data_IF_094139434131
#
_entry.id   IF_094139434131
#
_cell.length_a   1.000
_cell.length_b   1.000
_cell.length_c   1.000
_cell.angle_alpha   90.00
_cell.angle_beta   90.00
_cell.angle_gamma   90.00
#
_symmetry.space_group_name_H-M   'P 1'
#
loop_
_entity.id
_entity.type
_entity.pdbx_description
1 polymer ?
#
# COMPACT_ATOMS: atom_id res chain seq x y z
N UNK A 1 -9.98 4.30 -35.01
CA UNK A 1 -11.28 4.04 -35.83
C UNK A 1 -12.11 2.67 -35.13
N UNK A 2 -12.56 2.86 -33.95
CA UNK A 2 -13.88 3.80 -33.76
C UNK A 2 -13.39 4.06 -31.83
N UNK A 3 -14.06 5.45 -31.68
CA UNK A 3 -14.97 5.68 -30.45
C UNK A 3 -16.04 5.63 -31.14
N UNK A 4 -16.85 4.69 -30.50
CA UNK A 4 -18.29 4.50 -30.28
C UNK A 4 -18.80 5.19 -29.48
N UNK A 5 -19.32 6.23 -29.78
CA UNK A 5 -20.49 7.32 -29.52
C UNK A 5 -20.27 7.56 -28.29
N UNK A 6 -19.70 6.74 -27.31
CA UNK A 6 -19.70 6.94 -25.80
C UNK A 6 -18.43 7.84 -25.24
N UNK A 7 -18.74 9.10 -24.63
CA UNK A 7 -17.86 9.96 -24.25
C UNK A 7 -16.87 9.45 -23.14
N UNK A 8 -17.42 8.33 -22.60
CA UNK A 8 -16.99 7.44 -21.56
C UNK A 8 -15.86 6.26 -22.03
N UNK A 9 -15.71 5.77 -23.26
CA UNK A 9 -14.83 5.08 -24.25
C UNK A 9 -13.70 5.86 -24.30
N UNK A 10 -14.04 7.66 -24.59
CA UNK A 10 -12.55 8.12 -25.20
C UNK A 10 -11.76 9.10 -23.93
N UNK A 11 -12.73 9.35 -23.05
CA UNK A 11 -11.95 10.21 -21.67
C UNK A 11 -10.59 8.55 -21.64
N UNK A 12 -9.53 9.19 -22.00
CA UNK A 12 -8.21 8.10 -21.75
C UNK A 12 -7.37 9.05 -20.14
N UNK A 13 -7.34 7.88 -18.45
CA UNK A 13 -6.94 8.90 -17.90
C UNK A 13 -5.79 7.84 -17.70
N UNK A 14 -4.62 8.29 -17.82
CA UNK A 14 -3.23 7.78 -18.18
C UNK A 14 -3.52 6.39 -19.05
N UNK A 15 -3.98 6.26 -20.18
CA UNK A 15 -4.26 5.57 -21.31
C UNK A 15 -4.82 4.57 -21.76
N UNK A 16 -5.90 4.19 -20.36
CA UNK A 16 -6.91 3.33 -20.95
C UNK A 16 -8.50 3.79 -20.79
N UNK A 17 -9.11 3.52 -20.99
CA UNK A 17 -10.56 3.70 -21.21
C UNK A 17 -11.58 3.42 -20.23
N UNK A 18 -12.20 4.60 -19.87
CA UNK A 18 -13.22 4.41 -18.38
C UNK A 18 -13.85 3.39 -17.98
N UNK A 19 -14.34 2.95 -19.18
CA UNK A 19 -15.38 1.77 -19.48
C UNK A 19 -15.19 0.48 -18.87
N UNK A 20 -13.31 0.24 -19.11
CA UNK A 20 -12.80 -1.05 -18.44
C UNK A 20 -12.24 -1.05 -16.81
N UNK A 21 -12.83 0.44 -16.85
CA UNK A 21 -12.38 1.00 -15.29
C UNK A 21 -13.54 0.57 -14.21
N UNK A 22 -14.83 0.53 -14.62
CA UNK A 22 -15.87 0.28 -13.84
C UNK A 22 -16.38 -1.05 -13.56
N UNK A 23 -16.05 -2.01 -15.02
CA UNK A 23 -16.00 -3.57 -14.65
C UNK A 23 -15.50 -3.92 -13.83
N UNK A 24 -13.81 -3.78 -13.56
CA UNK A 24 -13.55 -4.13 -12.38
C UNK A 24 -12.37 -3.18 -11.92
N UNK A 25 -12.77 -2.35 -10.90
CA UNK A 25 -11.83 -1.87 -9.79
C UNK A 25 -10.63 -2.34 -9.28
N UNK A 26 -10.44 -3.84 -9.90
CA UNK A 26 -9.51 -4.61 -9.81
C UNK A 26 -7.88 -4.12 -10.28
N UNK A 27 -8.20 -3.24 -11.60
CA UNK A 27 -7.22 -2.88 -12.64
C UNK A 27 -6.37 -1.69 -12.30
N UNK A 28 -6.76 -0.99 -11.46
CA UNK A 28 -6.76 0.81 -10.98
C UNK A 28 -5.64 0.39 -9.78
N UNK A 29 -5.87 -0.91 -9.24
CA UNK A 29 -5.79 -1.14 -7.85
C UNK A 29 -4.21 -2.08 -7.78
N UNK A 30 -4.32 -2.83 -9.22
CA UNK A 30 -2.86 -3.59 -9.49
C UNK A 30 -1.67 -2.98 -10.12
N UNK A 31 -2.16 -1.63 -10.46
CA UNK A 31 -0.75 -0.64 -10.59
C UNK A 31 -0.13 0.24 -9.39
N UNK A 32 -1.62 0.61 -8.91
CA UNK A 32 -1.16 1.72 -7.82
C UNK A 32 -0.13 0.25 -6.42
N UNK A 33 -1.05 -0.34 -6.11
CA UNK A 33 -0.71 -0.97 -4.97
C UNK A 33 0.46 -2.17 -4.98
N UNK A 34 1.71 -2.01 -5.84
CA UNK A 34 3.30 -2.57 -5.79
C UNK A 34 3.97 -1.45 -5.11
N UNK A 35 4.15 0.03 -6.04
CA UNK A 35 4.79 0.72 -5.68
C UNK A 35 3.98 1.33 -4.77
N UNK A 36 2.74 1.28 -3.36
CA UNK A 36 2.33 1.87 -2.37
C UNK A 36 3.32 1.01 -1.45
N UNK A 37 3.38 -0.54 -1.86
CA UNK A 37 3.48 -1.59 -0.54
C UNK A 37 5.20 -1.43 -0.62
N UNK A 38 5.88 -0.77 -1.54
CA UNK A 38 7.43 -0.46 -2.03
C UNK A 38 7.51 0.49 -0.66
N UNK A 39 6.77 1.74 -1.12
CA UNK A 39 7.13 2.85 -0.30
C UNK A 39 6.87 2.95 1.20
N UNK A 40 5.73 2.31 1.57
CA UNK A 40 5.41 1.93 2.83
C UNK A 40 6.23 0.83 3.66
N UNK A 41 7.02 -0.05 2.94
CA UNK A 41 8.00 -0.90 3.07
C UNK A 41 9.25 0.08 3.67
N UNK A 42 9.70 0.89 2.95
CA UNK A 42 10.78 1.90 3.31
C UNK A 42 10.59 2.51 4.27
N UNK A 43 9.59 3.28 4.26
CA UNK A 43 9.09 4.31 5.37
C UNK A 43 9.13 3.29 6.95
N UNK A 44 8.39 2.51 6.76
CA UNK A 44 8.72 1.33 8.23
C UNK A 44 9.93 0.89 7.99
N UNK A 45 10.96 0.31 7.85
CA UNK A 45 12.45 0.48 7.78
C UNK A 45 12.64 1.68 8.42
N UNK A 46 12.61 2.69 7.67
CA UNK A 46 13.28 4.09 8.24
C UNK A 46 12.99 4.26 9.95
N UNK A 47 11.88 3.93 9.80
CA UNK A 47 10.80 4.46 11.49
C UNK A 47 11.29 3.56 12.45
N UNK A 48 11.76 2.44 12.28
CA UNK A 48 11.95 1.54 13.19
C UNK A 48 13.97 1.88 13.75
N UNK A 49 14.43 2.30 12.44
CA UNK A 49 15.98 2.67 12.52
C UNK A 49 15.85 3.76 13.25
N UNK A 50 15.16 4.82 13.17
CA UNK A 50 15.28 5.93 14.14
C UNK A 50 14.68 5.75 15.17
N UNK A 51 13.52 4.97 15.48
CA UNK A 51 12.50 5.06 17.05
C UNK A 51 13.97 3.74 18.01
N UNK A 52 14.72 2.91 17.36
CA UNK A 52 16.26 2.06 17.66
C UNK A 52 17.06 2.89 17.97
N UNK A 53 17.36 3.61 17.61
CA UNK A 53 18.84 5.07 17.56
C UNK A 53 17.96 6.08 18.28
N UNK A 54 16.77 6.15 18.48
CA UNK A 54 16.59 7.32 19.63
C UNK A 54 16.45 6.57 21.08
N UNK A 55 15.98 5.31 20.86
CA UNK A 55 15.99 4.27 22.70
C UNK A 55 17.45 4.26 23.02
N UNK A 56 18.40 3.64 21.56
CA UNK A 56 20.12 3.78 22.14
C UNK A 56 20.85 5.17 22.62
N UNK A 57 19.76 6.48 21.64
CA UNK A 57 20.48 7.71 21.81
C UNK A 57 20.21 8.28 23.54
N UNK A 58 19.29 7.57 23.71
CA UNK A 58 18.53 8.14 25.07
C UNK A 58 19.14 8.43 26.33
N UNK A 59 20.63 7.60 26.64
CA UNK A 59 21.29 7.92 26.99
C UNK A 59 20.83 7.61 28.77
N UNK A 60 20.09 7.06 29.02
CA UNK A 60 19.14 6.91 30.07
C UNK A 60 18.20 7.67 30.67
N UNK A 61 17.39 8.75 29.51
CA UNK A 61 16.56 9.61 29.78
C UNK A 61 15.39 9.01 29.51
N UNK A 62 14.61 9.14 30.46
CA UNK A 62 13.29 7.95 30.65
C UNK A 62 12.08 8.67 29.13
N UNK A 63 12.11 9.90 28.86
CA UNK A 63 11.34 10.47 27.87
C UNK A 63 11.88 9.80 26.61
N UNK A 64 12.96 10.03 26.44
CA UNK A 64 13.62 9.80 25.03
C UNK A 64 13.41 8.37 25.06
N UNK A 65 13.71 7.37 25.80
CA UNK A 65 13.15 6.11 25.85
C UNK A 65 11.97 5.50 25.46
N UNK A 66 10.70 6.54 26.15
CA UNK A 66 9.58 6.32 26.01
C UNK A 66 8.91 6.66 24.68
N UNK A 67 9.59 7.67 23.92
CA UNK A 67 9.26 8.13 22.76
C UNK A 67 9.65 7.53 21.81
N UNK A 68 11.08 6.63 21.68
CA UNK A 68 11.54 5.65 20.87
C UNK A 68 10.68 4.40 21.03
N UNK A 69 10.16 4.19 21.63
CA UNK A 69 9.70 2.95 22.39
C UNK A 69 8.46 3.21 21.21
N UNK A 70 7.61 4.18 21.32
CA UNK A 70 6.32 4.53 20.85
C UNK A 70 6.35 4.17 19.12
N UNK A 71 7.53 5.36 18.84
CA UNK A 71 7.88 5.17 17.23
C UNK A 71 7.99 3.47 16.77
N UNK A 72 8.64 2.86 17.76
CA UNK A 72 8.70 1.40 17.42
C UNK A 72 7.79 0.91 17.52
N UNK A 73 6.57 1.35 18.58
CA UNK A 73 5.53 0.50 18.54
C UNK A 73 4.26 0.93 17.25
N UNK A 74 4.63 1.72 17.19
CA UNK A 74 3.92 2.42 15.64
C UNK A 74 4.12 2.07 14.20
N UNK A 75 5.42 1.54 14.08
CA UNK A 75 5.89 1.25 13.02
C UNK A 75 5.65 -0.70 12.95
N UNK A 76 5.77 -0.83 14.19
CA UNK A 76 5.16 -2.54 14.06
C UNK A 76 3.51 -2.52 14.09
N UNK A 77 2.42 -1.29 14.38
CA UNK A 77 1.51 -1.27 13.42
C UNK A 77 1.14 -1.22 12.52
N UNK A 78 1.47 -0.56 11.93
CA UNK A 78 1.96 0.03 10.17
C UNK A 78 2.13 -0.93 9.58
N UNK A 79 3.56 -2.28 10.02
CA UNK A 79 3.78 -3.42 9.49
C UNK A 79 2.40 -4.29 9.55
N UNK A 80 1.73 -4.34 10.82
CA UNK A 80 0.71 -5.81 11.22
C UNK A 80 -0.24 -5.33 10.19
N UNK A 81 -0.25 -3.72 9.93
CA UNK A 81 -1.67 -3.32 9.01
C UNK A 81 -1.17 -3.32 7.68
N UNK A 82 -0.41 -3.56 7.02
CA UNK A 82 -0.01 -4.43 5.70
C UNK A 82 -0.25 -5.57 5.46
N UNK A 83 0.13 -6.80 6.39
CA UNK A 83 0.09 -7.98 6.32
C UNK A 83 -1.58 -7.69 6.34
N UNK A 84 -1.71 -7.30 7.21
CA UNK A 84 -3.78 -7.92 7.18
C UNK A 84 -4.44 -7.16 5.75
N UNK A 85 -4.14 -6.43 5.55
CA UNK A 85 -4.02 -5.40 4.04
C UNK A 85 -3.94 -6.62 3.02
N UNK A 86 -2.83 -6.85 3.05
CA UNK A 86 -2.68 -8.26 1.89
C UNK A 86 -3.54 -9.06 2.49
N UNK A 87 -3.80 -9.85 3.16
CA UNK A 87 -5.42 -10.93 3.59
C UNK A 87 -6.40 -10.81 3.29
N UNK A 88 -6.71 -9.56 3.24
CA UNK A 88 -8.06 -8.60 2.95
C UNK A 88 -8.33 -9.08 0.85
N UNK A 89 -6.99 -7.90 0.52
CA UNK A 89 -6.99 -8.73 -0.78
C UNK A 89 -7.15 -10.11 -1.56
N UNK A 90 -6.40 -10.67 -1.10
CA UNK A 90 -6.42 -12.11 -1.24
C UNK A 90 -7.86 -12.91 -0.80
N UNK A 91 -8.47 -12.01 0.04
CA UNK A 91 -9.74 -12.75 0.37
C UNK A 91 -10.73 -12.08 -0.88
N UNK A 92 -10.46 -10.59 -1.28
CA UNK A 92 -11.27 -10.20 -2.42
C UNK A 92 -11.21 -10.90 -3.85
N UNK A 93 -10.12 -11.25 -4.04
CA UNK A 93 -9.41 -12.40 -5.11
C UNK A 93 -9.78 -13.53 -5.29
N UNK A 94 -10.12 -14.26 -3.93
CA UNK A 94 -11.21 -16.05 -4.23
C UNK A 94 -12.65 -15.23 -4.02
N UNK A 95 -13.25 -14.36 -3.89
CA UNK A 95 -14.37 -14.49 -4.35
C UNK A 95 -14.57 -13.33 -5.24
N UNK A 96 -13.97 -13.10 -6.02
CA UNK A 96 -14.18 -12.37 -7.45
C UNK A 96 -13.40 -13.01 -8.47
N UNK A 97 -12.71 -14.18 -8.25
CA UNK A 97 -12.03 -14.93 -9.35
C UNK A 97 -10.85 -14.41 -9.91
N UNK A 98 -10.75 -12.56 -9.67
CA UNK A 98 -9.94 -11.91 -10.59
C UNK A 98 -8.59 -11.86 -9.85
N UNK A 99 -6.94 -12.44 -9.92
CA UNK A 99 -6.12 -11.88 -9.76
C UNK A 99 -5.54 -10.86 -9.69
N UNK A 100 -5.62 -10.21 -8.69
CA UNK A 100 -5.30 -8.95 -8.15
C UNK A 100 -3.67 -9.00 -7.94
N UNK A 101 -3.46 -9.90 -7.89
CA UNK A 101 -2.45 -10.13 -6.84
C UNK A 101 -1.06 -10.55 -7.68
N UNK A 102 -0.93 -10.71 -9.28
CA UNK A 102 -0.50 -11.60 -9.91
C UNK A 102 0.68 -10.29 -10.93
N UNK A 103 0.51 -9.35 -10.29
CA UNK A 103 1.71 -8.17 -11.38
C UNK A 103 2.91 -8.00 -10.35
N UNK A 104 3.83 -8.99 -10.76
CA UNK A 104 4.81 -9.63 -10.55
C UNK A 104 5.93 -8.70 -9.50
N UNK A 105 5.61 -9.41 -8.03
CA UNK A 105 6.54 -9.57 -7.56
C UNK A 105 7.57 -10.33 -8.13
#
# INVERSE_FOLDING_TARGET
MACPTNLGDCLLFQGTAATTEYSTAGKLINNILPNVYIVAGLVIFFMIIFGGFTIIASAGNADKTAEGSKIITSAIMGLLILFASYWIIQIIQVVTGVPILNSGL
#
